data_IF_323019156460
#
_entry.id   IF_323019156460
#
_cell.length_a   1.000
_cell.length_b   1.000
_cell.length_c   1.000
_cell.angle_alpha   90.00
_cell.angle_beta   90.00
_cell.angle_gamma   90.00
#
_symmetry.space_group_name_H-M   'P 1'
#
loop_
_entity.id
_entity.type
_entity.pdbx_description
1 polymer ?
#
# COMPACT_ATOMS: atom_id res chain seq x y z
N UNK A 1 1.05 -25.36 -1.09
CA UNK A 1 0.95 -24.77 -2.08
C UNK A 1 1.18 -25.64 -3.36
N UNK A 2 -0.01 -25.42 -4.23
CA UNK A 2 0.26 -26.72 -5.77
C UNK A 2 1.08 -25.80 -6.65
N UNK A 3 1.30 -25.22 -6.52
CA UNK A 3 1.87 -23.93 -7.43
C UNK A 3 2.94 -23.10 -6.72
N UNK A 4 4.14 -22.03 -7.09
CA UNK A 4 4.69 -21.54 -7.12
C UNK A 4 3.99 -19.97 -7.13
N UNK A 5 3.17 -19.47 -8.02
CA UNK A 5 2.41 -18.12 -7.99
C UNK A 5 1.70 -18.21 -6.67
N UNK A 6 0.78 -19.48 -6.39
CA UNK A 6 -0.10 -19.57 -5.33
C UNK A 6 0.41 -19.64 -4.04
N UNK A 7 1.72 -20.04 -3.75
CA UNK A 7 2.83 -19.69 -2.56
C UNK A 7 2.96 -18.68 -2.61
N UNK A 8 3.10 -17.87 -3.44
CA UNK A 8 3.58 -16.28 -3.77
C UNK A 8 2.62 -14.92 -2.92
N UNK A 9 1.53 -15.74 -3.93
CA UNK A 9 0.18 -15.12 -3.10
C UNK A 9 -0.26 -15.23 -1.58
N UNK A 10 0.17 -16.56 -1.12
CA UNK A 10 -0.45 -16.67 0.31
C UNK A 10 1.24 -15.99 1.27
N UNK A 11 2.13 -15.84 0.63
CA UNK A 11 2.98 -14.74 1.26
C UNK A 11 2.87 -13.46 1.62
N UNK A 12 2.31 -13.09 0.29
CA UNK A 12 1.91 -11.58 0.09
C UNK A 12 0.23 -11.29 0.61
N UNK A 13 -0.40 -12.21 1.27
CA UNK A 13 -1.55 -11.93 1.70
C UNK A 13 -1.55 -12.27 2.89
N UNK A 14 -0.03 -13.02 3.62
CA UNK A 14 -0.12 -13.02 5.31
C UNK A 14 0.73 -11.36 5.21
N UNK A 15 2.00 -11.08 4.55
CA UNK A 15 2.35 -10.29 4.85
C UNK A 15 1.17 -8.79 4.93
N UNK A 16 0.21 -8.78 4.07
CA UNK A 16 -1.05 -7.60 4.07
C UNK A 16 -1.60 -8.10 5.26
N UNK A 17 -1.95 -8.94 5.61
CA UNK A 17 -2.88 -8.64 6.79
C UNK A 17 -2.50 -9.05 8.57
N UNK A 18 -0.89 -9.54 8.47
CA UNK A 18 -0.08 -9.43 9.74
C UNK A 18 0.58 -7.98 9.38
N UNK A 19 0.59 -7.49 8.47
CA UNK A 19 1.91 -6.50 8.32
C UNK A 19 3.13 -6.56 8.85
N UNK A 20 3.22 -7.52 8.96
CA UNK A 20 4.50 -8.69 8.83
C UNK A 20 5.21 -8.85 7.70
N UNK A 21 6.43 -9.90 7.53
CA UNK A 21 7.00 -10.59 6.47
C UNK A 21 6.58 -11.72 6.22
N UNK A 22 6.10 -11.82 4.49
CA UNK A 22 5.73 -13.11 4.41
C UNK A 22 7.09 -13.41 3.66
N UNK A 23 6.93 -15.23 3.64
CA UNK A 23 8.53 -15.82 3.16
C UNK A 23 7.57 -16.78 2.43
N UNK A 24 8.27 -17.09 1.12
CA UNK A 24 8.05 -18.01 0.27
C UNK A 24 9.51 -18.60 -0.63
N UNK A 25 9.34 -20.35 -0.79
CA UNK A 25 10.36 -20.78 -0.80
C UNK A 25 9.90 -21.13 -2.56
N UNK A 26 11.25 -21.06 -3.60
CA UNK A 26 10.62 -21.98 -4.72
C UNK A 26 12.10 -22.45 -5.21
N UNK A 27 12.01 -23.30 -6.14
CA UNK A 27 13.03 -24.36 -6.83
C UNK A 27 13.16 -23.31 -7.59
N UNK A 28 14.69 -23.51 -8.02
CA UNK A 28 15.62 -22.76 -9.15
C UNK A 28 15.01 -22.70 -10.68
N UNK A 29 15.45 -22.13 -11.90
CA UNK A 29 14.93 -21.86 -12.50
C UNK A 29 13.01 -21.65 -13.14
N UNK A 30 12.67 -22.58 -13.46
CA UNK A 30 11.22 -22.55 -13.94
C UNK A 30 10.47 -22.31 -12.49
N UNK A 31 10.56 -22.91 -11.19
CA UNK A 31 10.00 -22.77 -9.60
C UNK A 31 10.21 -21.15 -9.71
N UNK A 32 11.37 -19.81 -9.84
CA UNK A 32 11.44 -18.91 -9.70
C UNK A 32 10.87 -17.84 -10.86
N UNK A 33 10.90 -18.91 -12.11
CA UNK A 33 10.10 -17.37 -12.87
C UNK A 33 8.31 -18.01 -12.85
N UNK A 34 8.01 -19.18 -11.94
CA UNK A 34 6.58 -18.95 -11.58
C UNK A 34 5.73 -18.40 -10.84
N UNK A 35 7.00 -18.19 -9.94
CA UNK A 35 6.33 -17.31 -8.79
C UNK A 35 6.11 -15.60 -8.79
N UNK A 36 6.91 -15.28 -10.32
CA UNK A 36 7.42 -13.40 -11.14
C UNK A 36 5.92 -13.15 -10.48
N UNK A 37 4.73 -13.18 -11.30
CA UNK A 37 3.89 -12.93 -10.59
C UNK A 37 3.37 -12.59 -9.46
N UNK A 38 3.39 -13.79 -8.69
CA UNK A 38 3.21 -13.09 -7.21
C UNK A 38 4.27 -11.61 -6.76
N UNK A 39 5.28 -12.11 -7.02
CA UNK A 39 6.65 -10.68 -6.52
C UNK A 39 6.02 -9.78 -7.15
N UNK A 40 5.52 -9.77 -8.28
CA UNK A 40 5.25 -8.34 -9.23
C UNK A 40 4.24 -7.25 -8.23
N UNK A 41 3.30 -8.72 -8.19
CA UNK A 41 1.98 -8.36 -7.15
C UNK A 41 2.16 -7.27 -5.92
N UNK A 42 3.45 -8.10 -5.15
CA UNK A 42 3.71 -7.94 -3.74
C UNK A 42 4.31 -6.48 -3.76
N UNK A 43 5.38 -6.34 -4.93
CA UNK A 43 6.30 -5.47 -5.12
C UNK A 43 4.85 -4.08 -5.82
N UNK A 44 4.49 -4.19 -6.26
CA UNK A 44 3.36 -3.18 -6.56
C UNK A 44 2.31 -2.44 -5.58
N UNK A 45 1.68 -4.32 -4.33
CA UNK A 45 1.24 -3.33 -3.52
C UNK A 45 2.08 -2.83 -2.25
N UNK A 46 3.21 -2.87 -2.29
CA UNK A 46 3.99 -2.77 -1.36
C UNK A 46 4.13 -3.29 -0.19
N UNK A 47 3.95 -4.95 -0.42
CA UNK A 47 4.13 -6.01 0.72
C UNK A 47 5.58 -6.73 1.03
N UNK A 48 6.11 -6.87 2.46
CA UNK A 48 6.98 -7.01 2.41
C UNK A 48 7.26 -8.89 2.28
N UNK A 49 7.74 -9.38 1.60
CA UNK A 49 7.81 -10.61 0.96
C UNK A 49 9.47 -10.49 0.50
N UNK A 50 10.07 -11.94 1.61
CA UNK A 50 11.25 -12.36 1.13
C UNK A 50 10.83 -13.62 0.42
N UNK A 51 11.31 -14.04 -0.67
CA UNK A 51 11.18 -14.94 -1.91
C UNK A 51 12.70 -15.91 -2.04
N UNK A 52 12.95 -16.61 -1.74
CA UNK A 52 14.15 -17.82 -1.43
C UNK A 52 14.05 -18.70 -2.70
N UNK A 53 15.19 -18.77 -3.45
CA UNK A 53 14.71 -19.78 -5.00
C UNK A 53 16.60 -20.47 -4.48
N UNK A 54 16.65 -21.43 -5.45
CA UNK A 54 17.70 -22.09 -5.42
C UNK A 54 18.15 -21.39 -6.79
N UNK A 55 19.63 -21.92 -7.07
CA UNK A 55 20.54 -21.57 -8.15
C UNK A 55 21.12 -22.70 -8.11
N UNK A 56 21.89 -23.18 -9.61
CA UNK A 56 23.00 -24.16 -9.77
C UNK A 56 24.13 -23.61 -9.12
N UNK A 57 24.77 -25.14 -9.02
CA UNK A 57 26.14 -24.26 -8.50
C UNK A 57 27.13 -23.27 -8.80
N UNK A 58 27.94 -22.84 -7.65
CA UNK A 58 28.52 -21.27 -7.97
C UNK A 58 29.68 -21.93 -9.24
N UNK A 59 30.22 -23.08 -9.40
CA UNK A 59 30.65 -23.48 -10.29
C UNK A 59 30.34 -23.47 -12.04
N UNK A 60 28.82 -23.47 -11.82
CA UNK A 60 28.60 -23.30 -13.15
C UNK A 60 27.24 -22.41 -13.31
N UNK A 61 27.29 -21.19 -12.46
CA UNK A 61 26.73 -20.12 -12.55
C UNK A 61 27.34 -19.26 -14.06
N UNK A 62 26.35 -18.79 -14.28
CA UNK A 62 25.93 -18.12 -15.97
C UNK A 62 26.76 -18.48 -17.19
N UNK A 63 27.46 -20.10 -16.65
CA UNK A 63 27.98 -20.23 -17.62
C UNK A 63 26.93 -21.08 -19.14
N UNK A 64 26.02 -21.13 -18.56
CA UNK A 64 25.18 -21.91 -20.00
C UNK A 64 25.10 -23.32 -20.63
N UNK A 65 25.76 -23.91 -19.65
CA UNK A 65 25.84 -25.39 -19.63
C UNK A 65 25.19 -26.76 -19.98
N UNK A 66 23.78 -26.30 -19.70
CA UNK A 66 22.64 -27.24 -19.81
C UNK A 66 22.52 -27.78 -18.40
N UNK A 67 22.82 -27.19 -17.15
CA UNK A 67 23.08 -27.53 -15.96
C UNK A 67 21.25 -27.91 -15.95
N UNK A 68 20.52 -28.83 -15.01
CA UNK A 68 18.78 -28.92 -14.52
C UNK A 68 18.81 -27.39 -13.79
N UNK A 69 17.80 -26.90 -14.61
CA UNK A 69 16.97 -25.81 -14.15
C UNK A 69 17.95 -24.17 -14.85
N UNK A 70 19.13 -24.45 -15.14
CA UNK A 70 19.44 -23.43 -15.38
C UNK A 70 19.16 -22.24 -16.23
N UNK A 71 18.93 -21.14 -15.65
CA UNK A 71 18.46 -19.87 -16.45
C UNK A 71 19.40 -18.87 -16.52
N UNK A 72 19.78 -18.53 -17.87
CA UNK A 72 20.69 -17.49 -17.84
C UNK A 72 20.31 -16.01 -17.02
N UNK A 73 21.17 -15.76 -16.00
CA UNK A 73 20.58 -14.19 -15.54
C UNK A 73 19.67 -14.10 -14.49
N UNK A 74 19.20 -15.15 -14.08
CA UNK A 74 18.38 -15.54 -13.66
C UNK A 74 18.09 -14.45 -11.93
N UNK A 75 19.55 -14.01 -11.57
CA UNK A 75 19.24 -12.81 -10.63
C UNK A 75 18.29 -11.53 -11.09
N UNK A 76 19.14 -10.89 -12.55
CA UNK A 76 18.64 -10.06 -12.92
C UNK A 76 17.07 -10.01 -13.50
N UNK A 77 16.30 -11.24 -13.34
CA UNK A 77 15.10 -11.75 -13.56
C UNK A 77 14.77 -11.32 -12.22
N UNK A 78 15.06 -11.60 -11.07
CA UNK A 78 14.77 -11.73 -9.45
C UNK A 78 14.82 -9.71 -9.64
N UNK A 79 15.21 -9.45 -10.33
CA UNK A 79 15.84 -7.89 -9.75
C UNK A 79 15.06 -7.06 -10.09
N UNK A 80 13.90 -7.15 -11.44
CA UNK A 80 13.30 -7.04 -12.13
C UNK A 80 12.14 -6.93 -11.53
N UNK A 81 11.54 -7.84 -10.94
CA UNK A 81 10.37 -8.10 -10.29
C UNK A 81 10.48 -7.68 -9.04
N UNK A 82 11.32 -7.83 -8.64
CA UNK A 82 11.29 -7.35 -7.26
C UNK A 82 12.07 -5.72 -6.34
N UNK A 83 12.17 -5.63 -5.16
CA UNK A 83 12.69 -4.10 -4.62
C UNK A 83 14.24 -4.40 -4.72
N UNK A 84 14.76 -5.77 -4.10
CA UNK A 84 16.18 -6.54 -4.51
C UNK A 84 15.99 -7.75 -4.32
N UNK A 85 17.46 -8.02 -5.46
CA UNK A 85 17.46 -9.25 -5.46
C UNK A 85 19.10 -9.35 -4.80
N UNK A 86 19.38 -10.33 -4.20
CA UNK A 86 20.45 -10.94 -3.62
C UNK A 86 20.99 -12.22 -4.14
N UNK A 87 22.22 -12.49 -4.23
CA UNK A 87 22.56 -13.95 -4.26
C UNK A 87 23.34 -13.82 -2.93
N UNK A 88 23.07 -15.33 -2.35
CA UNK A 88 24.20 -15.62 -1.70
C UNK A 88 25.31 -16.62 -1.89
N UNK A 89 26.70 -16.64 -1.89
CA UNK A 89 27.52 -17.07 -2.62
C UNK A 89 28.80 -17.74 -1.72
N UNK A 90 28.61 -17.31 -0.50
CA UNK A 90 29.57 -17.57 0.37
C UNK A 90 28.55 -18.14 1.67
N UNK A 91 28.25 -18.83 2.38
CA UNK A 91 28.05 -20.15 3.57
C UNK A 91 27.99 -18.65 4.74
N UNK A 92 28.74 -18.41 4.98
CA UNK A 92 29.47 -17.55 6.46
C UNK A 92 28.55 -16.13 6.21
N UNK A 93 28.09 -15.58 5.00
CA UNK A 93 27.52 -14.61 5.07
C UNK A 93 25.95 -14.62 4.97
N UNK A 94 25.95 -15.83 5.08
CA UNK A 94 24.06 -16.19 5.12
C UNK A 94 23.47 -15.44 6.30
N UNK A 95 23.65 -15.72 7.33
CA UNK A 95 22.91 -14.42 8.20
C UNK A 95 22.91 -13.33 8.22
N UNK A 96 24.16 -12.56 7.89
CA UNK A 96 24.01 -11.21 7.27
C UNK A 96 22.95 -10.90 6.60
N UNK A 97 23.43 -11.24 5.24
CA UNK A 97 22.57 -11.28 3.84
C UNK A 97 20.92 -11.18 4.16
N UNK A 98 21.11 -12.58 4.93
CA UNK A 98 19.27 -12.49 5.62
C UNK A 98 18.58 -11.37 6.72
N UNK A 99 19.63 -11.57 6.88
CA UNK A 99 18.92 -9.79 8.51
C UNK A 99 19.28 -8.45 7.49
N UNK A 100 20.18 -8.32 6.25
CA UNK A 100 19.89 -7.52 5.04
C UNK A 100 18.37 -7.28 4.64
N UNK A 101 18.38 -8.60 3.60
CA UNK A 101 17.07 -8.83 2.90
C UNK A 101 15.50 -8.68 3.58
N UNK A 102 15.57 -8.95 5.14
CA UNK A 102 14.34 -8.69 6.23
C UNK A 102 14.41 -6.78 6.24
N UNK A 103 15.54 -6.23 6.53
CA UNK A 103 15.98 -4.99 6.80
C UNK A 103 15.18 -4.09 5.41
N UNK A 104 15.39 -4.59 4.33
CA UNK A 104 15.17 -3.89 2.84
C UNK A 104 13.56 -4.18 2.69
N UNK A 105 13.21 -5.13 3.02
CA UNK A 105 12.11 -5.52 2.77
C UNK A 105 10.63 -4.80 3.21
N UNK A 106 11.28 -4.51 5.08
CA UNK A 106 10.56 -3.94 5.78
C UNK A 106 10.99 -2.08 5.66
N UNK A 107 11.82 -1.47 5.39
CA UNK A 107 12.34 -0.50 4.79
C UNK A 107 10.82 0.28 3.97
N UNK A 108 10.70 1.26 4.67
CA UNK A 108 9.56 2.05 3.39
C UNK A 108 10.59 2.49 2.26
N UNK A 109 9.73 2.43 1.21
CA UNK A 109 8.96 2.06 0.85
C UNK A 109 8.87 0.31 0.29
N UNK A 110 8.23 -0.65 0.91
CA UNK A 110 7.85 -1.77 1.63
C UNK A 110 7.96 -2.75 0.00
N UNK A 111 8.73 -3.82 0.23
CA UNK A 111 8.48 -4.43 -1.13
C UNK A 111 9.15 -5.68 -0.63
N UNK A 112 9.07 -6.74 -1.97
CA UNK A 112 9.64 -7.89 -2.02
C UNK A 112 11.32 -8.12 -2.31
N UNK A 113 11.68 -8.90 -1.35
CA UNK A 113 13.12 -9.11 -1.59
C UNK A 113 13.64 -10.97 -2.22
N UNK A 114 13.84 -10.96 -3.38
CA UNK A 114 14.56 -12.11 -3.67
C UNK A 114 15.83 -12.45 -3.52
N UNK A 115 15.72 -13.91 -2.86
CA UNK A 115 17.27 -14.12 -2.14
C UNK A 115 17.49 -15.34 -3.35
N UNK A 116 18.77 -15.43 -3.64
CA UNK A 116 18.92 -16.58 -4.87
C UNK A 116 20.20 -17.66 -3.90
N UNK A 117 19.91 -18.75 -3.71
CA UNK A 117 21.24 -19.39 -3.10
C UNK A 117 21.47 -20.66 -3.76
N UNK A 118 23.00 -20.71 -4.37
CA UNK A 118 23.27 -22.22 -5.04
C UNK A 118 23.32 -23.43 -4.36
N UNK A 119 22.70 -23.97 -5.13
CA UNK A 119 22.68 -26.06 -4.34
C UNK A 119 24.28 -25.90 -4.02
N UNK A 120 25.61 -25.29 -4.08
CA UNK A 120 26.62 -26.10 -3.22
C UNK A 120 27.00 -25.31 -1.92
N UNK A 121 26.18 -24.20 -1.70
CA UNK A 121 26.49 -23.55 -0.67
C UNK A 121 25.25 -23.73 0.42
N UNK A 122 23.64 -24.40 -0.35
CA UNK A 122 23.02 -24.49 0.33
C UNK A 122 23.09 -26.26 1.43
N UNK A 123 24.43 -27.04 0.46
CA UNK A 123 24.85 -28.51 1.38
C UNK A 123 25.82 -28.13 2.28
N UNK A 124 26.15 -27.01 2.08
CA UNK A 124 27.28 -26.84 2.98
C UNK A 124 27.05 -26.26 4.67
N UNK A 125 27.86 -27.20 5.57
CA UNK A 125 27.45 -27.21 7.12
C UNK A 125 28.44 -25.89 7.52
N UNK A 126 27.47 -25.24 8.16
CA UNK A 126 27.83 -24.13 9.26
C UNK A 126 27.61 -24.46 10.67
N UNK A 127 28.18 -23.70 11.57
CA UNK A 127 28.38 -23.23 12.88
C UNK A 127 27.21 -22.72 12.95
N UNK A 128 25.73 -22.51 14.02
CA UNK A 128 24.94 -22.25 14.47
C UNK A 128 24.91 -21.08 14.55
N UNK A 129 24.94 -19.49 14.29
CA UNK A 129 25.40 -18.77 14.96
C UNK A 129 24.39 -18.19 16.37
N UNK A 130 25.10 -17.98 16.97
CA UNK A 130 24.44 -17.39 18.63
C UNK A 130 23.36 -16.60 18.62
N UNK A 131 23.25 -15.72 17.44
CA UNK A 131 22.74 -14.35 17.44
C UNK A 131 21.28 -14.58 17.23
N UNK A 132 20.85 -15.81 16.20
CA UNK A 132 19.86 -16.72 16.00
C UNK A 132 19.00 -16.54 17.25
N UNK A 133 19.46 -16.69 18.48
CA UNK A 133 18.66 -16.73 19.76
C UNK A 133 18.30 -15.82 20.40
N UNK A 134 18.64 -14.85 19.75
CA UNK A 134 18.09 -13.54 20.30
C UNK A 134 17.80 -12.17 19.10
N UNK A 135 17.57 -12.73 17.92
CA UNK A 135 17.36 -12.12 16.75
C UNK A 135 16.16 -11.95 16.59
N UNK A 136 15.41 -10.67 16.18
CA UNK A 136 14.14 -9.71 16.22
C UNK A 136 14.16 -9.48 14.92
N UNK A 137 12.67 -9.47 14.79
CA UNK A 137 12.62 -8.56 13.50
C UNK A 137 12.64 -7.37 13.34
N UNK A 138 13.54 -6.50 12.22
CA UNK A 138 14.03 -5.06 12.58
C UNK A 138 12.37 -4.27 12.56
N UNK A 139 12.39 -3.02 13.84
CA UNK A 139 11.29 -2.40 13.73
C UNK A 139 11.70 -1.40 13.25
N UNK A 140 11.24 -1.10 12.01
CA UNK A 140 11.31 0.33 11.20
C UNK A 140 10.45 1.26 11.02
N UNK A 141 10.60 2.22 11.39
CA UNK A 141 9.79 3.72 12.00
C UNK A 141 10.15 4.68 10.63
N UNK A 142 9.49 4.83 9.83
CA UNK A 142 9.47 6.14 8.74
C UNK A 142 9.82 7.43 9.82
N UNK A 143 10.31 8.32 9.39
CA UNK A 143 10.71 9.56 9.79
C UNK A 143 9.60 10.62 9.60
N UNK A 144 9.99 11.82 10.31
CA UNK A 144 8.86 12.97 9.93
C UNK A 144 9.43 14.04 8.99
N UNK A 145 10.55 13.93 8.25
CA UNK A 145 11.10 14.83 6.87
C UNK A 145 11.23 16.33 7.79
N UNK A 146 11.63 16.96 6.72
CA UNK A 146 11.89 18.54 7.17
C UNK A 146 10.59 19.60 7.21
N UNK A 147 11.31 19.61 8.24
CA UNK A 147 9.75 20.96 9.12
C UNK A 147 9.50 21.57 8.47
N UNK A 148 10.65 22.83 8.06
CA UNK A 148 10.01 23.73 6.73
C UNK A 148 9.28 23.48 6.17
N UNK A 149 8.89 22.60 5.11
CA UNK A 149 7.81 21.80 4.38
C UNK A 149 6.60 22.12 5.35
N UNK A 150 6.53 21.70 6.58
CA UNK A 150 5.66 21.76 7.15
C UNK A 150 4.69 22.93 6.82
N UNK A 151 5.72 23.88 7.66
CA UNK A 151 5.20 25.28 7.76
C UNK A 151 4.00 26.12 6.56
N UNK A 152 4.79 25.31 5.39
CA UNK A 152 3.99 25.87 4.04
C UNK A 152 2.93 24.89 3.93
N UNK A 153 2.71 23.81 4.37
CA UNK A 153 1.27 22.97 4.60
C UNK A 153 0.58 23.48 5.51
N UNK A 154 1.30 23.70 6.34
CA UNK A 154 -0.06 24.61 7.62
C UNK A 154 -0.25 25.58 7.40
N UNK A 155 0.34 26.47 6.59
CA UNK A 155 -0.59 27.78 6.06
C UNK A 155 -1.36 27.27 4.48
N UNK A 156 -1.65 26.54 3.98
CA UNK A 156 -1.99 26.17 2.95
C UNK A 156 -3.57 25.16 3.37
N UNK A 157 -3.06 24.74 4.48
CA UNK A 157 -4.73 24.14 5.34
C UNK A 157 -5.87 25.30 5.88
N UNK A 158 -4.79 26.09 6.74
CA UNK A 158 -5.29 27.21 7.63
C UNK A 158 -5.69 28.33 6.03
N UNK A 159 -5.17 28.94 5.03
CA UNK A 159 -5.86 29.42 3.90
C UNK A 159 -6.88 28.62 3.05
N UNK A 160 -7.50 27.38 3.39
CA UNK A 160 -8.31 27.15 2.82
C UNK A 160 -9.45 26.14 3.40
N UNK A 161 -10.49 26.65 2.83
CA UNK A 161 -12.44 26.48 3.69
C UNK A 161 -12.60 24.89 3.16
N UNK A 162 -12.59 24.88 1.66
CA UNK A 162 -13.35 23.30 1.63
C UNK A 162 -12.19 22.35 1.07
N UNK A 163 -11.79 21.74 2.04
CA UNK A 163 -10.76 20.33 2.29
C UNK A 163 -10.74 18.82 2.15
N UNK A 164 -10.19 18.30 1.42
CA UNK A 164 -10.17 16.74 1.19
C UNK A 164 -8.93 16.01 1.67
N UNK A 165 -9.10 14.93 1.93
CA UNK A 165 -7.88 14.15 1.83
C UNK A 165 -8.09 13.03 1.16
N UNK A 166 -7.39 13.00 0.31
CA UNK A 166 -7.01 11.37 -0.75
C UNK A 166 -6.30 10.82 0.28
N UNK A 167 -6.60 9.24 0.90
CA UNK A 167 -6.15 8.40 1.86
C UNK A 167 -5.82 7.26 1.09
N UNK A 168 -4.47 7.26 1.04
CA UNK A 168 -3.73 5.73 0.08
C UNK A 168 -3.07 4.56 1.43
N UNK A 169 -2.54 3.61 0.85
CA UNK A 169 -2.17 2.64 1.53
C UNK A 169 -0.91 2.82 2.47
N UNK A 170 -0.59 3.55 2.30
CA UNK A 170 0.77 4.16 2.96
C UNK A 170 0.42 5.22 4.36
N UNK A 171 -0.65 5.30 4.26
CA UNK A 171 -1.50 5.97 6.00
C UNK A 171 -2.58 4.83 6.35
N UNK A 172 -2.42 3.66 6.21
CA UNK A 172 -2.89 2.39 6.70
C UNK A 172 -2.60 2.58 8.36
N UNK A 173 -1.82 3.19 9.10
CA UNK A 173 -1.37 2.97 10.90
C UNK A 173 -1.94 4.42 10.72
N UNK A 174 -2.16 5.48 10.27
CA UNK A 174 -2.43 6.98 10.60
C UNK A 174 -4.47 7.02 10.86
N UNK A 175 -4.55 5.92 10.95
CA UNK A 175 -6.05 6.20 11.70
C UNK A 175 -6.50 7.39 12.52
N UNK A 176 -6.16 7.84 13.97
CA UNK A 176 -6.01 8.61 14.55
C UNK A 176 -5.85 9.58 14.08
N UNK A 177 -4.87 10.15 13.70
CA UNK A 177 -4.42 11.70 12.75
C UNK A 177 -5.35 11.53 12.12
N UNK A 178 -5.85 11.23 11.06
CA UNK A 178 -7.00 11.37 9.92
C UNK A 178 -8.16 11.81 10.31
N UNK A 179 -8.45 10.94 11.55
CA UNK A 179 -9.46 11.43 12.31
C UNK A 179 -9.76 12.90 13.45
N UNK A 180 -8.30 12.97 13.51
CA UNK A 180 -8.28 14.78 13.73
C UNK A 180 -8.88 15.35 13.18
N UNK A 181 -8.24 15.51 11.60
CA UNK A 181 -8.18 16.23 10.15
C UNK A 181 -9.78 15.90 10.12
N UNK A 182 -10.79 15.10 10.48
CA UNK A 182 -12.01 14.75 9.92
C UNK A 182 -12.60 16.07 11.04
N UNK A 183 -11.99 15.87 12.13
CA UNK A 183 -12.79 16.84 13.28
C UNK A 183 -12.24 18.41 12.87
N UNK A 184 -11.80 18.56 12.04
CA UNK A 184 -11.02 19.89 11.46
C UNK A 184 -11.81 20.03 10.08
N UNK A 185 -12.50 19.42 9.87
CA UNK A 185 -13.60 19.63 8.65
C UNK A 185 -13.00 19.44 7.43
N UNK A 186 -12.15 18.55 7.39
CA UNK A 186 -11.76 17.71 5.95
C UNK A 186 -12.57 16.36 6.23
N UNK A 187 -12.65 16.68 4.40
CA UNK A 187 -14.01 15.42 3.88
C UNK A 187 -12.62 14.35 3.52
N UNK A 188 -12.98 13.32 3.29
CA UNK A 188 -12.14 11.80 2.87
C UNK A 188 -12.97 11.00 2.01
N UNK A 189 -11.72 10.94 1.08
CA UNK A 189 -11.52 9.73 -0.03
C UNK A 189 -10.54 8.82 -0.31
N UNK A 190 -10.92 7.67 -0.33
CA UNK A 190 -9.43 6.64 -0.02
C UNK A 190 -9.13 6.05 -1.60
N UNK A 191 -8.13 5.61 -1.92
CA UNK A 191 -7.67 4.73 -2.63
C UNK A 191 -8.56 3.27 -2.53
N UNK A 192 -8.41 2.05 -3.10
CA UNK A 192 -8.99 1.03 -2.74
C UNK A 192 -8.17 0.25 -1.40
N UNK A 193 -6.89 0.79 -2.00
CA UNK A 193 -5.69 0.17 -0.70
C UNK A 193 -5.96 0.99 0.51
N UNK A 194 -6.90 2.17 0.59
CA UNK A 194 -6.89 2.93 1.69
C UNK A 194 -8.37 2.84 2.33
N UNK A 195 -8.74 1.98 2.16
CA UNK A 195 -10.53 1.61 2.95
C UNK A 195 -9.89 1.36 4.29
N UNK A 196 -10.63 1.48 4.71
CA UNK A 196 -11.14 1.58 6.02
C UNK A 196 -9.79 1.85 7.14
N UNK A 197 -9.00 2.71 6.68
CA UNK A 197 -7.91 3.97 7.50
C UNK A 197 -9.21 5.03 8.07
N UNK A 198 -9.98 5.00 7.56
CA UNK A 198 -11.35 6.03 7.93
C UNK A 198 -12.43 5.11 8.24
N UNK A 199 -13.28 4.66 9.17
CA UNK A 199 -14.31 3.93 9.44
C UNK A 199 -15.70 4.38 7.61
N UNK A 200 -15.64 3.81 6.80
CA UNK A 200 -16.70 4.32 5.96
C UNK A 200 -18.40 4.76 6.24
N UNK A 201 -18.57 4.29 7.64
CA UNK A 201 -19.88 4.57 8.02
C UNK A 201 -19.43 6.02 8.30
N UNK A 202 -18.79 7.11 8.43
CA UNK A 202 -18.19 8.52 8.85
C UNK A 202 -18.82 9.15 8.21
N UNK A 203 -19.38 10.03 8.41
CA UNK A 203 -20.54 11.05 7.22
C UNK A 203 -19.53 11.82 6.63
N UNK A 204 -18.18 11.94 6.60
CA UNK A 204 -17.09 12.93 6.02
C UNK A 204 -16.24 11.84 5.61
N UNK A 205 -16.52 10.62 5.02
CA UNK A 205 -15.67 9.46 4.78
C UNK A 205 -16.65 9.22 3.04
N UNK A 206 -16.26 9.93 2.19
CA UNK A 206 -17.05 9.64 0.68
C UNK A 206 -16.68 8.13 -0.02
N UNK A 207 -15.42 7.18 0.71
CA UNK A 207 -15.04 5.87 0.09
C UNK A 207 -14.12 5.45 -0.96
N UNK A 208 -13.88 4.76 -1.49
CA UNK A 208 -13.51 4.61 -2.88
C UNK A 208 -14.35 4.81 -4.03
N UNK A 209 -15.07 5.88 -3.97
CA UNK A 209 -15.99 6.33 -4.87
C UNK A 209 -14.94 7.81 -5.79
N UNK A 210 -13.69 7.43 -5.43
CA UNK A 210 -12.25 8.13 -5.91
C UNK A 210 -12.65 8.87 -7.43
N UNK A 211 -13.13 8.39 -8.43
CA UNK A 211 -13.32 8.37 -9.86
C UNK A 211 -14.60 8.64 -10.28
N UNK A 212 -15.68 8.68 -9.54
CA UNK A 212 -17.15 9.05 -10.05
C UNK A 212 -17.77 10.36 -10.56
N UNK A 213 -18.51 10.81 -11.51
CA UNK A 213 -18.74 12.50 -11.66
C UNK A 213 -19.25 12.96 -10.77
N UNK A 214 -20.15 12.58 -9.85
CA UNK A 214 -20.21 13.51 -8.51
C UNK A 214 -19.38 14.00 -7.77
N UNK A 215 -18.24 13.21 -7.86
CA UNK A 215 -16.95 13.33 -6.91
C UNK A 215 -15.85 14.08 -8.00
N UNK A 216 -16.16 14.26 -9.33
CA UNK A 216 -15.36 14.74 -10.18
C UNK A 216 -15.73 16.10 -10.24
N UNK A 217 -16.61 16.33 -9.87
CA UNK A 217 -17.55 17.83 -9.92
C UNK A 217 -16.96 18.67 -8.75
N UNK A 218 -17.10 17.51 -7.46
CA UNK A 218 -17.02 17.74 -6.36
C UNK A 218 -15.82 18.44 -6.03
N UNK A 219 -14.88 17.89 -6.83
CA UNK A 219 -13.64 18.28 -6.68
C UNK A 219 -12.82 19.50 -7.18
N UNK A 220 -14.04 20.53 -8.42
CA UNK A 220 -13.67 21.52 -8.86
C UNK A 220 -14.24 22.67 -7.84
N UNK A 221 -14.97 21.93 -7.18
CA UNK A 221 -15.42 23.47 -6.10
C UNK A 221 -14.68 23.72 -4.73
N UNK A 222 -13.22 22.58 -4.32
CA UNK A 222 -12.50 22.37 -2.94
C UNK A 222 -11.17 23.19 -3.35
N UNK A 223 -10.57 23.82 -2.11
CA UNK A 223 -9.52 24.58 -2.16
C UNK A 223 -8.15 23.95 -2.22
N UNK A 224 -7.98 22.71 -1.64
CA UNK A 224 -7.26 22.10 -1.21
C UNK A 224 -7.54 20.41 -1.18
N UNK A 225 -6.47 19.97 -1.51
CA UNK A 225 -6.41 18.09 -1.66
C UNK A 225 -5.19 17.76 -1.41
N UNK A 226 -5.10 17.32 0.19
CA UNK A 226 -4.14 16.57 1.11
C UNK A 226 -3.95 14.97 0.80
N UNK A 227 -2.95 14.59 -0.04
CA UNK A 227 -2.40 13.41 -0.84
C UNK A 227 -1.69 12.71 -0.09
N UNK A 228 -2.43 11.57 0.67
CA UNK A 228 -1.54 10.81 2.28
C UNK A 228 -1.10 9.31 1.65
N UNK A 229 -0.21 9.24 1.28
CA UNK A 229 0.47 7.98 1.22
C UNK A 229 -0.04 7.13 -0.04
N UNK A 230 -0.38 7.86 -0.78
CA UNK A 230 -1.15 7.31 -2.43
C UNK A 230 -0.34 7.56 -3.66
N UNK A 231 -0.27 6.68 -4.36
CA UNK A 231 0.58 6.82 -5.60
C UNK A 231 -0.32 7.56 -6.88
N UNK A 232 -1.79 7.49 -6.51
CA UNK A 232 -2.77 8.07 -7.42
C UNK A 232 -2.56 7.41 -8.53
N UNK A 233 -2.99 5.93 -8.64
CA UNK A 233 -2.74 5.22 -9.45
C UNK A 233 -3.32 4.87 -10.53
N UNK A 234 -3.45 4.89 -11.87
CA UNK A 234 -4.28 4.77 -13.31
C UNK A 234 -5.69 4.47 -13.21
N UNK A 235 -5.72 3.81 -12.53
CA UNK A 235 -7.47 2.99 -12.37
C UNK A 235 -8.02 3.58 -11.34
N UNK A 236 -7.61 4.19 -10.66
CA UNK A 236 -8.24 4.93 -9.57
C UNK A 236 -8.40 6.51 -10.24
N UNK A 237 -7.52 7.11 -10.65
CA UNK A 237 -7.71 8.42 -11.57
C UNK A 237 -7.90 8.49 -13.31
N UNK A 238 -8.61 7.31 -13.73
CA UNK A 238 -8.69 7.21 -15.01
C UNK A 238 -7.73 7.31 -16.00
N UNK A 239 -6.25 6.77 -15.31
CA UNK A 239 -5.28 6.81 -15.98
C UNK A 239 -5.26 7.98 -16.11
N UNK A 240 -4.90 9.26 -15.01
CA UNK A 240 -4.48 10.45 -14.79
C UNK A 240 -5.33 11.44 -15.81
N UNK A 241 -6.21 11.26 -16.01
CA UNK A 241 -7.21 11.65 -16.65
C UNK A 241 -8.44 12.82 -15.88
N UNK A 242 -8.71 12.13 -14.72
CA UNK A 242 -9.35 12.89 -13.31
C UNK A 242 -9.08 13.79 -12.91
N UNK A 243 -10.00 15.31 -13.55
CA UNK A 243 -9.37 16.75 -12.68
C UNK A 243 -9.76 16.62 -11.29
N UNK A 244 -8.34 16.77 -10.70
CA UNK A 244 -7.98 16.88 -9.36
C UNK A 244 -7.95 18.61 -9.21
N UNK A 245 -8.62 18.76 -7.51
CA UNK A 245 -8.44 20.87 -7.20
C UNK A 245 -6.77 21.42 -7.46
N UNK A 246 -6.78 22.45 -8.21
CA UNK A 246 -5.86 22.91 -8.27
C UNK A 246 -4.60 23.07 -7.00
N UNK A 247 -5.05 23.34 -6.05
CA UNK A 247 -4.09 22.95 -4.79
C UNK A 247 -3.83 21.82 -4.30
N UNK A 248 -2.64 21.05 -4.80
CA UNK A 248 -2.24 19.46 -4.21
C UNK A 248 -1.25 19.48 -3.32
N UNK A 249 -1.58 19.02 -2.45
CA UNK A 249 -0.15 18.60 -1.43
C UNK A 249 -0.09 17.45 -0.73
N UNK A 250 1.14 16.59 -1.07
CA UNK A 250 1.04 15.50 -1.19
C UNK A 250 2.21 15.19 -0.31
N UNK A 251 1.80 13.89 0.82
CA UNK A 251 2.78 13.21 2.06
C UNK A 251 2.90 12.17 1.61
N UNK A 252 4.21 11.72 1.19
CA UNK A 252 4.79 10.39 1.17
C UNK A 252 6.21 9.87 1.32
N UNK A 253 6.21 8.55 1.90
CA UNK A 253 7.22 8.09 2.51
C UNK A 253 8.41 7.89 1.36
N UNK A 254 8.20 7.68 0.22
CA UNK A 254 8.59 7.76 -1.44
C UNK A 254 9.27 8.94 -1.81
N UNK A 255 10.18 9.20 -1.40
CA UNK A 255 10.80 10.64 -2.27
C UNK A 255 10.24 10.48 -4.07
N UNK A 256 10.58 9.71 -4.67
CA UNK A 256 10.34 9.00 -6.17
C UNK A 256 8.83 9.34 -6.26
N UNK A 257 7.60 9.33 -5.60
CA UNK A 257 6.31 9.82 -5.48
C UNK A 257 6.51 11.00 -6.29
N UNK A 258 6.72 12.50 -5.68
CA UNK A 258 6.62 13.71 -6.07
C UNK A 258 6.92 13.83 -7.44
N UNK A 259 5.64 14.08 -7.86
CA UNK A 259 5.16 14.84 -9.19
C UNK A 259 5.60 13.34 -10.44
N UNK A 260 4.71 12.14 -9.79
CA UNK A 260 5.35 11.13 -10.54
C UNK A 260 3.81 10.42 -11.27
N UNK A 261 2.51 10.98 -10.48
CA UNK A 261 1.44 11.42 -11.35
C UNK A 261 0.72 12.50 -12.17
N UNK A 262 0.61 13.63 -11.36
CA UNK A 262 0.44 14.28 -11.10
C UNK A 262 1.66 15.91 -10.39
N UNK A 263 1.24 16.69 -11.00
CA UNK A 263 2.09 17.70 -10.59
C UNK A 263 1.26 18.57 -9.40
N UNK A 264 1.89 18.07 -8.21
CA UNK A 264 2.01 18.85 -6.50
C UNK A 264 2.28 20.00 -6.55
N UNK A 265 1.56 20.79 -5.90
CA UNK A 265 2.19 22.43 -5.60
C UNK A 265 3.57 22.17 -4.58
N UNK A 266 2.65 20.97 -3.20
CA UNK A 266 3.70 21.14 -2.50
C UNK A 266 3.94 19.71 -2.17
N UNK A 267 4.93 19.26 -1.78
CA UNK A 267 5.48 17.64 -0.83
C UNK A 267 6.10 17.83 -0.28
N UNK A 268 5.89 16.56 0.18
CA UNK A 268 6.58 16.27 1.55
C UNK A 268 6.73 14.74 2.12
N UNK A 269 8.22 14.61 1.82
CA UNK A 269 8.26 13.47 2.10
C UNK A 269 9.12 12.93 3.40
N UNK A 270 7.89 12.07 4.26
CA UNK A 270 7.89 11.76 5.26
C UNK A 270 6.88 10.98 5.60
N UNK A 271 7.04 9.83 6.80
CA UNK A 271 6.02 8.87 7.48
C UNK A 271 4.36 9.56 7.96
N UNK A 272 3.30 9.04 7.22
CA UNK A 272 2.08 9.43 6.83
C UNK A 272 1.88 9.67 8.54
N UNK A 273 1.71 9.11 9.86
CA UNK A 273 1.37 9.18 10.94
C UNK A 273 1.65 10.07 11.54
N UNK A 274 3.12 9.87 11.44
CA UNK A 274 4.12 10.96 12.22
C UNK A 274 3.78 12.50 12.04
N UNK A 275 3.91 12.42 10.43
CA UNK A 275 3.49 14.36 9.28
C UNK A 275 2.10 14.66 9.98
N UNK A 276 1.03 14.16 9.46
CA UNK A 276 -0.15 14.13 10.72
C UNK A 276 -0.34 14.49 12.01
N UNK A 277 0.10 13.67 12.56
CA UNK A 277 0.05 13.80 14.37
C UNK A 277 0.93 15.25 14.64
N UNK A 278 1.97 15.81 13.82
CA UNK A 278 2.35 17.21 13.63
C UNK A 278 1.93 17.92 13.30
N UNK A 279 1.33 18.07 12.09
CA UNK A 279 0.26 19.13 11.43
C UNK A 279 -0.45 19.20 12.48
N UNK A 280 -1.50 17.90 12.91
CA UNK A 280 -2.79 18.03 13.83
C UNK A 280 -2.34 18.85 14.94
N UNK A 281 -1.01 18.51 15.51
CA UNK A 281 -1.07 19.00 16.80
C UNK A 281 -0.46 21.00 16.48
N UNK A 282 0.23 21.62 15.36
CA UNK A 282 0.05 22.50 14.69
C UNK A 282 -1.27 23.54 14.44
N UNK A 283 -2.01 22.56 13.95
CA UNK A 283 -3.69 23.33 13.78
C UNK A 283 -4.57 23.03 14.58
N UNK A 284 -4.19 22.32 15.78
CA UNK A 284 -5.37 22.23 16.86
C UNK A 284 -5.90 23.43 17.32
N UNK A 285 -7.47 23.70 17.70
CA UNK A 285 -8.50 24.93 18.09
C UNK A 285 -8.02 26.17 16.69
N UNK A 286 -6.94 25.73 15.55
CA UNK A 286 -6.84 26.98 14.89
C UNK A 286 -7.88 27.08 12.98
N UNK A 287 -8.63 25.88 13.29
CA UNK A 287 -9.32 25.44 11.80
C UNK A 287 -11.15 25.23 12.26
N UNK A 288 -11.45 26.36 11.45
CA UNK A 288 -12.79 26.73 11.60
C UNK A 288 -13.43 25.98 11.28
N UNK A 289 -14.70 24.98 11.45
CA UNK A 289 -15.47 23.89 11.17
C UNK A 289 -16.79 24.80 10.60
N UNK A 290 -17.43 24.80 9.31
CA UNK A 290 -18.80 24.81 9.03
C UNK A 290 -20.05 23.59 9.02
N UNK A 291 -20.85 24.12 9.65
CA UNK A 291 -21.91 22.53 9.84
C UNK A 291 -22.71 22.73 8.50
N UNK A 292 -22.56 23.52 8.08
CA UNK A 292 -23.40 23.15 6.46
C UNK A 292 -22.14 22.53 5.19
N UNK A 293 -21.02 23.11 5.93
CA UNK A 293 -20.22 21.56 5.03
C UNK A 293 -19.99 20.46 5.38
N UNK A 294 -20.43 20.49 6.50
CA UNK A 294 -20.41 18.82 7.24
C UNK A 294 -21.32 18.28 6.40
N UNK A 295 -22.62 19.18 6.29
CA UNK A 295 -23.70 19.00 5.49
C UNK A 295 -24.01 18.59 3.92
N UNK A 296 -22.97 19.22 3.35
CA UNK A 296 -22.58 18.89 1.97
C UNK A 296 -22.25 17.79 1.57
N UNK A 297 -21.43 17.89 2.31
CA UNK A 297 -20.14 16.33 2.13
C UNK A 297 -21.23 14.98 3.03
N UNK A 298 -21.92 14.93 3.38
CA UNK A 298 -22.72 14.25 3.70
C UNK A 298 -23.89 13.82 2.80
N UNK A 299 -24.67 14.56 2.79
CA UNK A 299 -25.21 15.03 1.41
C UNK A 299 -24.99 14.21 -0.01
N UNK A 300 -23.90 14.46 -0.32
CA UNK A 300 -22.93 14.09 -1.90
C UNK A 300 -22.67 12.66 -1.41
N UNK A 301 -22.19 12.23 -0.15
CA UNK A 301 -22.04 10.58 0.28
C UNK A 301 -23.06 9.98 0.18
N UNK A 302 -24.63 10.46 0.56
CA UNK A 302 -25.63 9.69 0.82
C UNK A 302 -26.11 9.71 -1.06
N UNK A 303 -25.75 10.75 -1.79
CA UNK A 303 -26.27 10.95 -2.91
C UNK A 303 -25.53 9.42 -4.27
N UNK A 304 -24.52 9.61 -4.04
CA UNK A 304 -23.34 8.63 -4.28
C UNK A 304 -23.59 7.68 -4.22
N UNK A 305 -23.79 7.12 -3.01
CA UNK A 305 -24.40 5.47 -2.44
C UNK A 305 -25.38 5.26 -3.17
N UNK A 306 -26.31 6.03 -3.16
CA UNK A 306 -27.99 5.89 -3.99
C UNK A 306 -27.65 5.62 -5.38
N UNK A 307 -27.01 6.20 -5.74
CA UNK A 307 -26.85 6.55 -7.67
C UNK A 307 -25.89 5.25 -8.05
N UNK A 308 -24.90 4.87 -7.18
CA UNK A 308 -24.55 3.64 -7.56
C UNK A 308 -25.33 2.25 -7.42
N UNK A 309 -25.96 2.02 -5.83
CA UNK A 309 -26.60 1.23 -5.74
C UNK A 309 -27.86 1.10 -6.75
N UNK A 310 -28.31 1.97 -7.17
CA UNK A 310 -29.46 2.11 -8.23
C UNK A 310 -28.87 1.36 -9.40
N UNK A 311 -27.82 1.28 -9.81
CA UNK A 311 -26.49 1.10 -11.15
C UNK A 311 -26.62 -0.06 -10.54
N UNK A 312 -26.51 -1.01 -9.70
CA UNK A 312 -26.20 -2.21 -9.71
C UNK A 312 -27.08 -3.26 -9.89
N UNK A 313 -28.74 -2.91 -9.68
CA UNK A 313 -29.48 -3.60 -10.64
C UNK A 313 -30.12 -4.72 -9.67
N UNK A 314 -29.06 -6.33 -9.90
CA UNK A 314 -29.75 -7.41 -8.96
C UNK A 314 -28.73 -7.68 -8.19
N UNK A 315 -27.73 -6.68 -7.71
CA UNK A 315 -26.96 -6.87 -7.30
C UNK A 315 -26.76 -5.76 -6.05
N UNK A 316 -27.51 -5.08 -6.34
CA UNK A 316 -27.85 -3.32 -4.77
C UNK A 316 -27.56 -4.12 -3.49
N UNK A 317 -28.34 -4.97 -3.25
CA UNK A 317 -28.68 -5.04 -1.49
C UNK A 317 -27.44 -6.34 -0.99
N UNK A 318 -26.57 -6.76 -2.28
CA UNK A 318 -25.16 -7.69 -1.64
C UNK A 318 -24.27 -7.24 -0.60
N UNK A 319 -24.54 -5.90 -1.26
CA UNK A 319 -23.05 -5.39 -0.15
C UNK A 319 -23.59 -5.41 1.59
N UNK A 320 -24.68 -4.79 1.35
CA UNK A 320 -25.30 -4.50 3.13
C UNK A 320 -25.68 -5.90 3.50
N UNK A 321 -26.04 -7.49 2.92
CA UNK A 321 -26.11 -8.31 3.72
C UNK A 321 -24.41 -8.71 3.94
N UNK A 322 -23.98 -9.03 3.22
CA UNK A 322 -23.23 -9.61 3.48
C UNK A 322 -21.70 -8.74 4.37
N UNK A 323 -22.04 -7.22 4.65
CA UNK A 323 -21.88 -6.61 5.49
C UNK A 323 -21.96 -7.24 7.09
N UNK A 324 -23.63 -6.75 7.16
CA UNK A 324 -24.38 -7.40 8.10
C UNK A 324 -24.07 -9.18 8.97
N UNK A 325 -23.55 -9.71 7.72
CA UNK A 325 -23.20 -11.39 7.66
C UNK A 325 -21.55 -11.29 8.23
N UNK A 326 -20.76 -10.79 8.02
CA UNK A 326 -19.44 -10.37 8.17
C UNK A 326 -19.28 -10.27 9.33
N UNK A 327 -18.42 -11.11 10.33
CA UNK A 327 -17.85 -10.54 11.65
C UNK A 327 -17.03 -9.44 11.23
N UNK A 328 -17.18 -8.66 12.85
CA UNK A 328 -16.62 -8.07 13.03
C UNK A 328 -15.04 -7.52 12.60
N UNK A 329 -14.25 -8.87 12.60
CA UNK A 329 -13.22 -9.08 12.75
C UNK A 329 -13.01 -9.93 11.60
N UNK A 330 -13.56 -10.05 10.68
CA UNK A 330 -13.81 -10.54 9.32
C UNK A 330 -12.93 -10.30 8.63
N UNK A 331 -12.58 -10.78 7.84
CA UNK A 331 -11.59 -10.83 6.51
C UNK A 331 -12.13 -10.52 5.15
N UNK A 332 -12.55 -9.51 4.33
CA UNK A 332 -13.10 -9.56 3.06
C UNK A 332 -12.03 -10.18 2.36
N UNK A 333 -11.98 -11.01 1.77
CA UNK A 333 -10.54 -11.52 0.34
C UNK A 333 -12.15 -11.84 -0.89
N UNK A 334 -11.63 -10.88 -1.90
CA UNK A 334 -12.17 -10.81 -3.26
C UNK A 334 -11.36 -11.53 -4.17
N UNK A 335 -12.06 -11.96 -5.41
CA UNK A 335 -11.56 -12.12 -6.83
C UNK A 335 -11.78 -10.67 -7.87
N UNK A 336 -11.00 -10.92 -8.85
CA UNK A 336 -11.38 -9.44 -9.79
C UNK A 336 -12.72 -10.56 -10.71
N UNK A 337 -13.95 -9.99 -10.36
CA UNK A 337 -15.07 -10.00 -11.06
C UNK A 337 -16.26 -9.07 -10.29
N UNK A 338 -17.60 -9.26 -10.90
CA UNK A 338 -18.54 -8.32 -10.29
C UNK A 338 -18.28 -7.54 -9.27
N UNK A 339 -18.13 -8.59 -8.30
CA UNK A 339 -18.19 -8.27 -6.37
C UNK A 339 -16.96 -7.59 -6.26
N UNK A 340 -15.59 -7.63 -6.88
CA UNK A 340 -14.32 -6.61 -6.89
C UNK A 340 -14.64 -5.25 -7.02
N UNK A 341 -14.74 -5.63 -8.88
CA UNK A 341 -15.09 -4.10 -9.76
C UNK A 341 -16.39 -2.90 -9.60
N UNK A 342 -17.45 -3.93 -9.63
CA UNK A 342 -18.88 -3.04 -9.05
C UNK A 342 -19.22 -2.67 -7.45
N UNK A 343 -18.98 -3.41 -6.56
CA UNK A 343 -19.26 -3.36 -5.31
C UNK A 343 -18.58 -3.22 -3.92
N UNK A 344 -17.78 -4.77 -4.24
CA UNK A 344 -16.65 -5.27 -3.64
C UNK A 344 -16.10 -3.80 -3.06
N UNK A 345 -15.45 -3.31 -3.83
CA UNK A 345 -14.48 -1.99 -4.14
C UNK A 345 -15.26 -0.87 -3.41
N UNK A 346 -16.29 -0.63 -3.57
CA UNK A 346 -16.76 0.45 -3.10
C UNK A 346 -18.47 0.62 -2.29
N UNK A 347 -19.36 -0.32 -2.42
CA UNK A 347 -20.15 -0.74 -1.35
C UNK A 347 -20.12 -1.17 -0.24
N UNK A 348 -19.53 -2.10 -0.09
CA UNK A 348 -19.36 -3.17 1.30
C UNK A 348 -18.60 -2.15 1.95
N UNK A 349 -19.46 -1.33 3.43
CA UNK A 349 -18.43 -0.76 4.43
C UNK A 349 -17.59 -1.51 5.05
N UNK A 350 -16.07 -0.38 4.77
CA UNK A 350 -14.91 -1.22 5.73
C UNK A 350 -14.74 -0.35 6.61
N UNK A 351 -14.36 -1.13 7.99
CA UNK A 351 -14.60 -0.26 9.10
C UNK A 351 -12.93 0.08 9.85
N UNK A 352 -11.91 -0.84 9.30
CA UNK A 352 -10.41 -0.88 9.49
C UNK A 352 -9.51 -0.90 8.78
N UNK A 353 -8.52 -1.21 8.45
CA UNK A 353 -7.54 -1.13 7.45
C UNK A 353 -7.35 -2.68 7.07
N UNK A 354 -7.41 -3.71 8.09
CA UNK A 354 -7.44 -4.87 7.82
C UNK A 354 -8.45 -6.11 7.38
N UNK A 355 -9.30 -5.40 6.96
CA UNK A 355 -10.50 -6.10 6.82
C UNK A 355 -10.78 -6.91 5.22
#
# INVERSE_FOLDING_TARGET
>A
ARGEMGAGHMADGYARASNGLGVVFTSTGPGAANVAGAIVESRFAGSSVLHFTGQTATENLDKNQGTVHDVPNQLDMLSSISKEAIRIDDEKETLEKLIYACKIALTPPKGPVSIEIPIDIQRKKIERPSLLDTISLPQISGELGDTKSLDEIEYSIKSSKRKIIWVGNGAKFATEEINLFIKMGFAVVTSTQGRGVVSETNKMCLGAFNAVPLIEEFYKTLDLMLIVGSRLRGHETRDMSLELPKNLVQIDIDPSAKNRTYKTNQFHCGDAKKVLAELAKRLEGKIPVENEWINEVNNLKNQIYLDYKNMLGAYKDFPEIIRNILPKDGKWVRDVTISNSMWGNRMMYINNPTE
#
